data_IF_151376947868
#
_entry.id   IF_151376947868
#
_cell.length_a   1.000
_cell.length_b   1.000
_cell.length_c   1.000
_cell.angle_alpha   90.00
_cell.angle_beta   90.00
_cell.angle_gamma   90.00
#
_symmetry.space_group_name_H-M   'P 1'
#
loop_
_entity.id
_entity.type
_entity.pdbx_description
1 polymer ?
#
# COMPACT_ATOMS: atom_id res chain seq x y z
N UNK A 1 22.02 -7.74 12.85
CA UNK A 1 21.77 -9.14 13.95
C UNK A 1 19.72 -8.86 13.89
N UNK A 2 19.41 -9.70 13.38
CA UNK A 2 17.79 -9.07 13.80
C UNK A 2 17.27 -9.08 12.53
N UNK A 3 17.10 -9.48 11.34
CA UNK A 3 15.56 -9.34 10.48
C UNK A 3 14.87 -10.73 11.58
N UNK A 4 13.63 -10.30 11.99
CA UNK A 4 12.36 -11.07 12.32
C UNK A 4 10.92 -10.24 12.38
N UNK A 5 10.41 -10.12 11.74
CA UNK A 5 8.72 -9.83 11.87
C UNK A 5 8.01 -9.34 10.95
N UNK A 6 7.62 -9.90 9.67
CA UNK A 6 6.39 -10.19 9.28
C UNK A 6 6.52 -11.42 8.60
N UNK A 7 5.79 -12.34 9.29
CA UNK A 7 5.77 -13.67 8.81
C UNK A 7 4.55 -14.71 10.18
N UNK A 8 3.52 -14.24 10.54
CA UNK A 8 3.20 -14.95 11.22
C UNK A 8 1.88 -15.59 10.87
N UNK A 9 1.81 -15.91 9.78
CA UNK A 9 0.95 -17.24 8.94
C UNK A 9 1.69 -18.31 7.96
N UNK A 10 2.87 -18.97 8.68
CA UNK A 10 3.30 -20.09 7.74
C UNK A 10 2.43 -21.15 8.54
N UNK A 11 1.62 -21.69 7.31
CA UNK A 11 0.82 -22.47 8.10
C UNK A 11 1.93 -23.65 7.44
N UNK A 12 1.88 -24.78 8.35
CA UNK A 12 2.00 -25.95 7.63
C UNK A 12 1.61 -26.83 6.07
N UNK A 13 2.56 -27.44 5.82
CA UNK A 13 2.39 -28.42 4.26
C UNK A 13 2.23 -29.54 4.71
N UNK A 14 1.69 -30.24 4.53
CA UNK A 14 1.21 -31.75 4.03
C UNK A 14 0.44 -32.28 3.43
N UNK A 15 0.61 -32.33 2.21
CA UNK A 15 0.10 -33.76 1.04
C UNK A 15 -1.08 -34.08 0.94
N UNK A 16 -1.98 -33.50 0.22
CA UNK A 16 -2.98 -34.77 -0.68
C UNK A 16 -3.48 -34.29 -2.28
N UNK A 17 -2.59 -35.52 -3.15
CA UNK A 17 -3.02 -35.03 -3.99
C UNK A 17 -4.14 -35.01 -4.68
N UNK A 18 -4.52 -34.06 -5.84
CA UNK A 18 -5.94 -34.15 -6.50
C UNK A 18 -4.79 -34.08 -8.17
N UNK A 19 -4.99 -34.86 -9.40
CA UNK A 19 -4.61 -34.09 -10.53
C UNK A 19 -5.96 -33.53 -10.61
N UNK A 20 -5.51 -31.97 -11.01
CA UNK A 20 -6.49 -31.80 -12.02
C UNK A 20 -4.61 -30.70 -12.61
N UNK A 21 -4.74 -30.77 -14.24
CA UNK A 21 -4.19 -29.92 -15.00
C UNK A 21 -4.02 -28.54 -14.44
N UNK A 22 -2.67 -28.66 -13.42
CA UNK A 22 -2.37 -27.17 -12.66
C UNK A 22 -1.87 -26.06 -13.69
N UNK A 23 -2.84 -25.20 -14.17
CA UNK A 23 -2.44 -23.82 -14.31
C UNK A 23 -1.12 -23.76 -13.93
N UNK A 24 0.09 -23.89 -14.90
CA UNK A 24 1.43 -23.80 -14.64
C UNK A 24 1.92 -21.94 -15.07
N UNK A 25 2.30 -21.42 -14.23
CA UNK A 25 2.30 -19.79 -13.77
C UNK A 25 4.44 -19.83 -13.86
N UNK A 26 4.20 -18.59 -14.27
CA UNK A 26 5.93 -17.82 -14.72
C UNK A 26 6.31 -16.48 -14.55
N UNK A 27 7.12 -16.25 -14.67
CA UNK A 27 7.94 -15.23 -13.90
C UNK A 27 9.03 -14.68 -14.46
N UNK A 28 9.32 -13.35 -14.61
CA UNK A 28 10.83 -13.12 -15.09
C UNK A 28 11.39 -11.78 -14.12
N UNK A 29 12.85 -12.21 -13.48
CA UNK A 29 12.76 -11.16 -12.87
C UNK A 29 14.44 -10.76 -13.74
N UNK A 30 14.72 -9.67 -13.64
CA UNK A 30 15.76 -8.72 -14.03
C UNK A 30 16.67 -8.42 -13.01
N UNK A 31 18.17 -8.00 -13.26
CA UNK A 31 19.37 -7.33 -12.23
C UNK A 31 19.39 -6.10 -12.63
N UNK A 32 19.12 -4.93 -11.77
CA UNK A 32 19.14 -3.57 -12.41
C UNK A 32 21.12 -3.66 -12.38
N UNK A 33 21.68 -3.88 -12.15
CA UNK A 33 22.72 -3.31 -12.67
C UNK A 33 23.04 -4.22 -13.98
N UNK A 34 22.40 -5.21 -14.29
CA UNK A 34 22.56 -5.70 -15.77
C UNK A 34 21.53 -6.21 -15.92
N UNK A 35 20.55 -5.04 -16.87
CA UNK A 35 18.87 -5.87 -17.25
C UNK A 35 18.90 -6.39 -18.49
N UNK A 36 19.96 -6.81 -18.94
CA UNK A 36 20.26 -7.95 -20.23
C UNK A 36 20.03 -9.18 -19.99
N UNK A 37 20.66 -9.03 -18.63
CA UNK A 37 20.15 -11.21 -17.48
C UNK A 37 18.64 -11.28 -17.33
N UNK A 38 18.35 -12.15 -17.83
CA UNK A 38 16.88 -12.48 -17.43
C UNK A 38 17.09 -13.33 -16.57
N UNK A 39 16.06 -13.68 -15.58
CA UNK A 39 15.55 -14.87 -14.47
C UNK A 39 14.37 -15.78 -15.18
N UNK A 40 14.17 -16.37 -15.04
CA UNK A 40 12.93 -16.91 -15.39
C UNK A 40 12.75 -18.43 -14.51
N UNK A 41 11.66 -18.16 -14.02
CA UNK A 41 10.82 -19.19 -13.30
C UNK A 41 9.73 -19.87 -14.05
N UNK A 42 9.22 -21.00 -14.18
CA UNK A 42 8.44 -21.71 -14.96
C UNK A 42 7.53 -23.02 -14.07
N UNK A 43 6.71 -23.50 -14.77
CA UNK A 43 5.71 -24.38 -14.03
C UNK A 43 5.72 -24.24 -12.34
N UNK A 44 5.22 -23.34 -11.90
CA UNK A 44 5.06 -22.96 -10.84
C UNK A 44 3.47 -23.29 -10.43
N UNK A 45 3.09 -23.45 -8.99
CA UNK A 45 2.14 -23.53 -9.07
C UNK A 45 0.83 -22.20 -8.93
N UNK A 46 1.48 -21.44 -8.65
CA UNK A 46 0.63 -19.97 -8.47
C UNK A 46 1.67 -19.05 -9.28
N UNK A 47 0.91 -17.36 -9.08
CA UNK A 47 2.01 -16.34 -9.65
C UNK A 47 3.12 -16.03 -8.45
N UNK A 48 2.41 -16.17 -7.50
CA UNK A 48 3.42 -15.59 -6.31
C UNK A 48 4.45 -16.48 -5.81
N UNK A 49 4.66 -17.95 -6.45
CA UNK A 49 5.55 -18.59 -6.44
C UNK A 49 6.52 -18.50 -7.51
N UNK A 50 5.60 -18.38 -8.57
CA UNK A 50 6.88 -18.25 -9.86
C UNK A 50 7.57 -17.09 -9.43
N UNK A 51 7.12 -15.77 -9.25
CA UNK A 51 7.45 -14.44 -8.64
C UNK A 51 8.94 -14.52 -8.19
N UNK A 52 8.92 -15.25 -6.59
CA UNK A 52 9.60 -15.80 -5.14
C UNK A 52 10.76 -16.52 -6.11
N UNK A 53 9.94 -17.61 -6.97
CA UNK A 53 11.51 -18.48 -7.69
C UNK A 53 12.48 -17.65 -8.49
N UNK A 54 11.61 -16.90 -9.53
CA UNK A 54 12.50 -16.04 -10.46
C UNK A 54 13.40 -14.53 -9.91
N UNK A 55 12.78 -13.69 -8.69
CA UNK A 55 13.53 -13.27 -7.45
C UNK A 55 14.56 -14.16 -7.45
N UNK A 56 14.79 -15.25 -6.84
CA UNK A 56 15.87 -15.57 -5.75
C UNK A 56 17.07 -16.23 -6.64
N UNK A 57 16.28 -16.95 -8.06
CA UNK A 57 17.26 -16.83 -8.87
C UNK A 57 18.40 -15.68 -9.45
N UNK A 58 17.59 -14.47 -9.25
CA UNK A 58 18.61 -13.58 -10.03
C UNK A 58 18.66 -12.85 -8.01
N UNK A 59 18.54 -13.05 -7.43
CA UNK A 59 19.24 -12.75 -6.08
C UNK A 59 20.71 -13.50 -5.62
N UNK A 60 20.31 -15.27 -6.26
CA UNK A 60 21.75 -15.72 -6.53
C UNK A 60 22.20 -15.63 -7.32
N UNK A 61 22.09 -15.19 -9.01
CA UNK A 61 23.24 -14.39 -9.42
C UNK A 61 23.70 -13.15 -9.43
N UNK A 62 23.13 -12.61 -8.74
CA UNK A 62 23.79 -10.89 -8.20
C UNK A 62 24.25 -11.66 -7.24
N UNK A 63 24.49 -12.19 -6.06
CA UNK A 63 25.47 -12.32 -4.91
C UNK A 63 25.81 -10.77 -4.36
N UNK A 64 27.02 -11.00 -4.01
CA UNK A 64 27.13 -9.64 -3.57
C UNK A 64 27.44 -8.08 -4.14
N UNK A 65 26.73 -8.19 -5.77
CA UNK A 65 26.82 -6.92 -6.46
C UNK A 65 26.05 -5.28 -6.72
N UNK A 66 26.29 -5.06 -6.46
CA UNK A 66 25.03 -3.66 -5.84
C UNK A 66 24.24 -3.56 -6.96
N UNK A 67 22.84 -3.27 -6.14
CA UNK A 67 22.09 -3.59 -7.28
C UNK A 67 20.59 -3.76 -6.84
N UNK A 68 19.69 -4.49 -7.17
CA UNK A 68 18.16 -4.96 -7.09
C UNK A 68 17.77 -5.92 -8.42
N UNK A 69 16.85 -7.13 -7.60
CA UNK A 69 16.52 -7.56 -8.36
C UNK A 69 14.68 -7.21 -8.28
N UNK A 70 14.29 -7.05 -9.75
CA UNK A 70 12.94 -6.88 -9.89
C UNK A 70 12.33 -7.56 -10.78
N UNK A 71 11.05 -8.24 -10.76
CA UNK A 71 9.97 -8.42 -11.66
C UNK A 71 9.17 -7.53 -12.41
N UNK A 72 9.73 -8.30 -13.78
CA UNK A 72 9.51 -7.52 -15.03
C UNK A 72 8.12 -8.24 -15.57
N UNK A 73 8.03 -9.53 -15.95
CA UNK A 73 6.78 -10.16 -16.12
C UNK A 73 6.44 -11.30 -14.97
N UNK A 74 4.88 -11.05 -14.95
CA UNK A 74 4.10 -12.81 -14.63
C UNK A 74 3.42 -13.16 -15.57
N UNK A 75 3.37 -13.89 -15.80
CA UNK A 75 2.97 -14.70 -17.22
C UNK A 75 3.19 -14.32 -17.92
N UNK A 76 2.10 -13.53 -19.26
CA UNK A 76 2.32 -12.95 -20.63
C UNK A 76 2.13 -11.08 -19.68
N UNK A 77 1.76 -11.07 -18.36
CA UNK A 77 1.77 -9.68 -18.22
C UNK A 77 3.18 -8.85 -18.03
N UNK A 78 3.26 -8.02 -18.47
CA UNK A 78 4.34 -6.92 -18.01
C UNK A 78 4.49 -5.75 -16.91
N UNK A 79 5.50 -5.94 -15.83
CA UNK A 79 5.34 -5.53 -15.15
C UNK A 79 6.40 -4.21 -15.12
N UNK A 80 5.94 -3.25 -14.78
CA UNK A 80 6.69 -2.16 -15.07
C UNK A 80 7.56 -2.17 -13.90
N UNK A 81 9.64 -1.51 -14.40
CA UNK A 81 10.27 -1.79 -13.45
C UNK A 81 10.28 0.24 -12.68
N UNK A 82 10.98 0.05 -11.48
CA UNK A 82 10.83 1.27 -10.49
C UNK A 82 11.38 2.36 -10.85
N UNK A 83 12.23 2.07 -12.23
CA UNK A 83 13.63 2.99 -13.06
C UNK A 83 11.96 3.86 -14.27
N UNK A 84 11.56 3.28 -14.71
CA UNK A 84 10.28 3.64 -15.74
C UNK A 84 9.22 4.11 -15.05
N UNK A 85 9.32 4.11 -14.12
CA UNK A 85 7.86 4.90 -13.45
C UNK A 85 8.15 6.11 -12.08
N UNK A 86 9.78 6.26 -12.52
CA UNK A 86 10.05 7.77 -11.68
C UNK A 86 10.24 8.75 -12.81
N UNK A 87 10.66 10.05 -12.04
CA UNK A 87 10.66 11.04 -13.29
C UNK A 87 12.68 10.97 -14.14
N UNK A 88 12.36 10.98 -15.15
CA UNK A 88 14.37 11.00 -15.43
C UNK A 88 15.21 12.15 -15.24
N UNK A 89 14.24 13.35 -15.49
CA UNK A 89 14.77 14.55 -15.19
C UNK A 89 13.83 15.62 -14.89
N UNK A 90 14.63 16.55 -14.36
CA UNK A 90 14.08 18.19 -13.99
C UNK A 90 13.27 18.43 -12.66
N UNK A 91 12.91 19.60 -12.70
CA UNK A 91 11.79 20.02 -11.55
C UNK A 91 10.41 19.31 -11.74
N UNK A 92 10.32 18.31 -10.67
CA UNK A 92 8.92 18.12 -9.97
C UNK A 92 8.28 18.48 -8.50
N UNK A 93 7.06 18.83 -8.87
CA UNK A 93 6.33 18.90 -7.61
C UNK A 93 6.75 17.54 -6.49
N UNK A 94 6.99 17.56 -5.37
CA UNK A 94 6.99 16.31 -4.44
C UNK A 94 5.66 16.10 -3.63
N UNK A 95 4.97 14.42 -3.38
CA UNK A 95 3.80 14.50 -2.47
C UNK A 95 5.04 14.79 -1.00
N UNK A 96 4.93 15.84 -0.49
CA UNK A 96 5.48 16.95 0.52
C UNK A 96 4.98 18.03 0.59
N UNK A 97 5.14 19.08 1.75
CA UNK A 97 4.29 20.26 1.68
C UNK A 97 5.11 20.52 3.57
N UNK A 98 5.24 22.00 3.16
CA UNK A 98 5.84 22.16 4.43
C UNK A 98 5.13 23.56 5.09
N UNK A 99 4.38 23.13 6.38
CA UNK A 99 3.41 24.20 7.27
C UNK A 99 4.44 24.39 8.34
N UNK A 100 4.25 25.88 8.13
CA UNK A 100 4.78 26.62 9.52
C UNK A 100 3.42 27.57 10.09
N UNK A 101 4.04 27.50 11.76
CA UNK A 101 3.43 28.90 12.26
C UNK A 101 4.15 29.10 13.25
N UNK A 102 3.94 29.80 14.19
CA UNK A 102 4.91 30.71 15.04
C UNK A 102 5.55 29.80 15.86
N UNK A 103 5.16 28.58 16.76
CA UNK A 103 6.35 27.30 16.91
C UNK A 103 5.96 26.06 16.44
N UNK A 104 5.15 25.63 15.54
CA UNK A 104 5.18 24.61 14.88
C UNK A 104 5.96 24.47 13.97
N UNK A 105 6.29 22.94 13.08
CA UNK A 105 6.31 23.10 11.62
C UNK A 105 6.29 21.82 11.66
N UNK A 106 5.33 21.45 10.36
CA UNK A 106 4.68 20.09 10.16
C UNK A 106 5.44 20.04 8.49
N UNK A 107 6.17 18.33 8.31
CA UNK A 107 6.11 18.27 7.24
C UNK A 107 5.07 17.29 6.78
N UNK A 108 4.22 17.49 5.87
CA UNK A 108 3.21 16.47 5.51
C UNK A 108 3.71 16.12 4.03
N UNK A 109 3.66 14.33 4.41
CA UNK A 109 4.31 13.68 3.28
C UNK A 109 2.83 12.81 2.81
N UNK A 110 2.93 12.39 1.45
CA UNK A 110 1.68 11.70 0.73
C UNK A 110 2.56 10.29 0.62
N UNK A 111 2.24 9.17 1.48
CA UNK A 111 2.62 7.88 1.26
C UNK A 111 2.23 6.59 0.43
N UNK A 112 2.81 5.45 0.01
CA UNK A 112 2.31 4.68 -0.60
C UNK A 112 2.77 3.78 0.01
N UNK A 113 1.89 2.56 0.23
CA UNK A 113 1.96 1.42 0.97
C UNK A 113 3.20 0.55 0.86
N UNK A 114 3.16 -0.02 -0.60
CA UNK A 114 3.80 -0.92 -1.20
C UNK A 114 4.66 -0.11 -2.11
N UNK A 115 6.04 -1.00 -1.79
CA UNK A 115 7.32 -0.04 -2.84
C UNK A 115 7.70 -1.68 -3.63
N UNK A 116 8.84 -1.20 -4.74
CA UNK A 116 9.89 -2.04 -5.00
C UNK A 116 11.45 -1.54 -4.17
N UNK A 117 12.69 -2.22 -4.47
CA UNK A 117 13.79 -1.45 -3.73
C UNK A 117 14.01 -0.46 -4.74
N UNK A 118 13.79 -0.47 -6.43
CA UNK A 118 14.33 0.22 -7.23
C UNK A 118 13.74 1.38 -7.09
N UNK A 119 12.66 2.00 -6.09
CA UNK A 119 12.32 3.28 -5.61
C UNK A 119 13.20 3.84 -5.08
N UNK A 120 14.33 3.11 -4.30
CA UNK A 120 15.39 3.61 -3.30
C UNK A 120 16.69 4.09 -3.93
N UNK A 121 17.47 5.30 -3.28
CA UNK A 121 16.72 6.31 -2.57
C UNK A 121 15.89 7.11 -2.83
N UNK A 122 14.71 7.45 -2.05
CA UNK A 122 13.89 8.28 -2.11
C UNK A 122 14.17 9.61 -2.40
N UNK A 123 13.84 10.87 -3.11
CA UNK A 123 14.35 12.11 -2.93
C UNK A 123 14.64 12.73 -1.73
N UNK A 124 16.06 13.53 -1.87
CA UNK A 124 16.75 13.98 -0.83
C UNK A 124 15.69 14.30 0.19
N UNK A 125 14.31 15.11 -0.10
CA UNK A 125 13.77 16.36 0.53
C UNK A 125 13.07 15.28 1.75
N UNK A 126 12.48 14.20 0.97
CA UNK A 126 11.80 13.01 2.23
C UNK A 126 12.86 12.77 3.49
N UNK A 127 13.98 12.65 3.34
CA UNK A 127 14.80 12.53 4.41
C UNK A 127 15.03 13.79 4.93
N UNK A 128 15.35 14.64 4.88
CA UNK A 128 15.57 16.00 4.75
C UNK A 128 14.51 16.60 5.76
N UNK A 129 13.37 16.61 5.58
CA UNK A 129 11.70 16.40 6.13
C UNK A 129 12.32 15.46 6.87
N UNK A 130 12.15 14.25 7.35
CA UNK A 130 12.27 13.28 8.55
C UNK A 130 13.28 14.22 9.90
N UNK A 131 14.46 13.91 8.93
CA UNK A 131 15.35 14.36 10.08
C UNK A 131 15.98 15.77 10.91
N UNK A 132 14.91 16.69 10.31
CA UNK A 132 14.26 18.07 11.11
C UNK A 132 12.75 17.85 11.69
N UNK A 133 12.59 16.57 12.12
CA UNK A 133 11.45 16.48 12.93
C UNK A 133 11.71 15.93 14.14
N UNK A 134 11.17 16.07 15.59
CA UNK A 134 11.35 15.09 16.56
C UNK A 134 10.05 14.43 16.88
N UNK A 135 9.29 14.40 16.08
CA UNK A 135 8.08 13.14 16.48
C UNK A 135 7.66 12.71 14.47
N UNK A 136 7.34 11.62 14.79
CA UNK A 136 6.84 10.77 13.51
C UNK A 136 5.44 11.02 13.83
N UNK A 137 4.46 11.60 13.03
CA UNK A 137 2.95 11.36 12.99
C UNK A 137 2.27 10.22 11.79
N UNK A 138 1.64 9.46 11.78
CA UNK A 138 1.13 8.17 11.47
C UNK A 138 -0.53 8.32 11.33
N UNK A 139 -0.54 8.04 9.91
CA UNK A 139 -2.20 7.76 10.20
C UNK A 139 -3.09 6.84 11.64
N UNK A 140 -2.45 6.03 11.55
CA UNK A 140 -2.39 4.66 12.59
C UNK A 140 -1.08 4.00 12.85
N UNK A 141 -1.00 4.06 14.20
CA UNK A 141 0.35 3.24 14.58
C UNK A 141 0.38 1.52 14.87
N UNK A 142 -0.06 0.94 13.49
CA UNK A 142 -0.06 -0.30 13.42
C UNK A 142 1.51 -1.20 13.65
N UNK A 143 2.45 -0.22 13.71
CA UNK A 143 3.76 -0.92 13.71
C UNK A 143 4.01 -0.92 15.63
N UNK A 144 3.20 -0.01 15.85
CA UNK A 144 3.36 -0.37 17.43
C UNK A 144 3.15 -1.27 18.45
N UNK A 145 2.19 -2.05 18.12
CA UNK A 145 1.18 -3.01 18.38
C UNK A 145 1.86 -4.45 18.70
N UNK A 146 1.92 -5.07 20.01
CA UNK A 146 2.22 -6.28 19.39
C UNK A 146 1.90 -6.59 18.71
N UNK A 147 2.45 -7.98 18.01
CA UNK A 147 1.27 -8.87 16.87
C UNK A 147 0.32 -9.64 17.54
N UNK A 148 0.04 -10.25 18.47
CA UNK A 148 -0.59 -11.05 18.99
C UNK A 148 -2.20 -9.89 19.88
N UNK A 149 -1.96 -8.58 19.36
CA UNK A 149 -2.50 -7.84 19.64
C UNK A 149 -2.97 -7.29 18.78
N UNK A 150 -2.52 -7.11 17.21
CA UNK A 150 -2.90 -6.76 16.14
C UNK A 150 -4.05 -7.82 15.92
N UNK A 151 -3.58 -9.25 15.92
CA UNK A 151 -4.27 -10.74 15.64
C UNK A 151 -5.43 -10.07 16.48
N UNK A 152 -5.47 -10.03 17.23
CA UNK A 152 -6.85 -9.80 18.34
C UNK A 152 -8.11 -9.09 17.84
N UNK A 153 -7.61 -7.54 16.88
CA UNK A 153 -7.76 -6.48 17.29
C UNK A 153 -8.46 -6.86 15.96
N UNK A 154 -7.70 -7.02 14.62
CA UNK A 154 -7.88 -7.65 12.97
C UNK A 154 -9.01 -8.40 13.27
N UNK A 155 -9.30 -9.72 14.45
CA UNK A 155 -9.78 -10.81 14.02
C UNK A 155 -11.34 -10.37 14.42
N UNK A 156 -11.85 -9.07 15.32
CA UNK A 156 -12.65 -8.63 15.79
C UNK A 156 -13.68 -7.96 14.51
N UNK A 157 -12.69 -7.91 14.01
CA UNK A 157 -13.63 -6.88 12.65
C UNK A 157 -13.75 -7.99 11.16
N UNK A 158 -12.98 -8.92 11.52
CA UNK A 158 -12.61 -9.46 10.00
C UNK A 158 -13.62 -10.82 10.08
N UNK A 159 -14.00 -11.30 10.78
CA UNK A 159 -15.24 -12.09 10.70
C UNK A 159 -16.29 -12.12 10.40
N UNK A 160 -16.66 -13.08 9.64
CA UNK A 160 -18.24 -12.93 9.45
C UNK A 160 -19.07 -13.60 10.72
N UNK A 161 -20.04 -12.59 11.00
CA UNK A 161 -20.65 -13.09 12.23
C UNK A 161 -21.34 -14.43 12.25
N UNK A 162 -21.76 -15.49 11.21
CA UNK A 162 -22.46 -16.25 11.03
C UNK A 162 -22.00 -16.68 9.36
N UNK A 163 -22.46 -17.92 8.93
CA UNK A 163 -21.96 -19.01 7.85
C UNK A 163 -20.43 -19.16 7.04
N UNK A 164 -20.71 -19.00 6.17
CA UNK A 164 -19.40 -18.30 4.93
C UNK A 164 -19.27 -17.65 4.12
N UNK A 165 -18.03 -17.41 3.46
CA UNK A 165 -17.68 -16.98 3.03
C UNK A 165 -18.18 -17.22 1.63
N UNK A 166 -18.54 -18.36 0.53
CA UNK A 166 -18.95 -19.08 -0.26
C UNK A 166 -20.36 -18.54 -0.22
N UNK A 167 -21.20 -18.88 1.24
CA UNK A 167 -22.42 -18.79 1.72
C UNK A 167 -22.95 -16.81 1.34
N UNK A 168 -22.25 -16.37 1.70
CA UNK A 168 -22.45 -14.91 1.57
C UNK A 168 -22.36 -14.40 0.47
N UNK A 169 -21.62 -14.73 -0.56
CA UNK A 169 -21.39 -14.06 -2.05
C UNK A 169 -22.10 -15.14 -3.01
N UNK A 170 -22.38 -14.26 -4.27
CA UNK A 170 -23.14 -14.43 -5.68
C UNK A 170 -22.66 -15.93 -6.06
N UNK A 171 -22.98 -16.82 -6.68
CA UNK A 171 -22.37 -17.52 -7.15
C UNK A 171 -20.97 -17.16 -8.29
N UNK A 172 -21.60 -16.12 -9.19
CA UNK A 172 -20.40 -15.25 -9.85
C UNK A 172 -19.34 -14.85 -9.18
N UNK A 173 -19.65 -14.32 -8.25
CA UNK A 173 -18.46 -13.61 -7.21
C UNK A 173 -17.77 -14.60 -6.88
N UNK A 174 -18.06 -15.41 -6.32
CA UNK A 174 -17.29 -16.17 -5.98
C UNK A 174 -16.44 -17.41 -6.70
N UNK A 175 -17.24 -17.86 -7.73
CA UNK A 175 -16.15 -18.12 -8.99
C UNK A 175 -15.24 -17.37 -9.46
N UNK A 176 -14.99 -15.78 -9.50
CA UNK A 176 -13.98 -15.04 -9.98
C UNK A 176 -13.38 -15.01 -8.63
N UNK A 177 -13.58 -15.31 -7.07
CA UNK A 177 -12.85 -15.01 -6.21
C UNK A 177 -12.07 -16.42 -6.33
N UNK A 178 -12.42 -17.50 -6.57
CA UNK A 178 -12.12 -18.91 -6.23
C UNK A 178 -10.88 -18.88 -8.03
N UNK A 179 -11.05 -18.57 -9.01
CA UNK A 179 -10.06 -18.09 -10.25
C UNK A 179 -9.34 -17.60 -9.67
N UNK A 180 -9.00 -16.45 -9.19
CA UNK A 180 -8.09 -15.01 -8.67
C UNK A 180 -7.26 -15.76 -7.72
N UNK A 181 -7.79 -16.59 -6.40
CA UNK A 181 -7.25 -16.81 -5.25
C UNK A 181 -5.93 -18.36 -5.87
N UNK A 182 -6.65 -19.13 -6.87
CA UNK A 182 -5.89 -20.40 -7.38
C UNK A 182 -4.73 -19.35 -7.79
N UNK A 183 -5.01 -18.46 -9.38
CA UNK A 183 -3.91 -17.74 -9.35
C UNK A 183 -2.59 -17.15 -9.00
N UNK A 184 -2.99 -16.33 -7.71
CA UNK A 184 -2.23 -15.90 -6.56
C UNK A 184 -1.90 -16.65 -5.36
N UNK A 185 -2.44 -18.01 -5.35
CA UNK A 185 -1.96 -19.00 -4.52
C UNK A 185 -2.64 -18.99 -3.19
N UNK A 186 -3.86 -17.55 -3.04
CA UNK A 186 -4.73 -17.12 -1.98
C UNK A 186 -5.20 -19.02 -1.57
N UNK A 187 -5.47 -19.17 0.01
CA UNK A 187 -6.19 -20.65 0.48
C UNK A 187 -7.05 -20.78 0.62
N UNK A 188 -7.82 -19.88 -0.23
CA UNK A 188 -9.54 -19.70 -0.44
C UNK A 188 -9.79 -20.31 0.77
N UNK A 189 -9.84 -22.02 1.16
CA UNK A 189 -10.75 -22.88 1.94
C UNK A 189 -10.12 -22.68 3.28
N UNK A 190 -9.29 -22.17 3.44
CA UNK A 190 -8.98 -21.42 4.97
C UNK A 190 -9.70 -20.17 5.28
N UNK A 191 -10.20 -18.82 3.69
CA UNK A 191 -10.71 -17.95 4.85
C UNK A 191 -12.05 -17.48 4.33
N UNK A 192 -12.61 -19.07 4.79
CA UNK A 192 -14.23 -19.35 4.78
C UNK A 192 -15.27 -18.92 5.65
N UNK A 193 -13.94 -18.39 7.02
CA UNK A 193 -14.83 -17.88 8.38
C UNK A 193 -14.67 -16.20 8.03
N UNK A 194 -13.53 -16.15 6.98
CA UNK A 194 -13.47 -14.17 6.83
C UNK A 194 -14.52 -13.45 6.26
N UNK A 195 -14.60 -12.09 6.14
CA UNK A 195 -15.59 -11.57 5.57
C UNK A 195 -14.77 -11.08 4.18
N UNK A 196 -16.02 -10.04 3.30
CA UNK A 196 -15.33 -10.21 2.14
C UNK A 196 -14.19 -9.27 2.09
N UNK A 197 -14.26 -8.29 2.64
CA UNK A 197 -12.98 -6.94 2.96
C UNK A 197 -11.97 -7.69 3.16
N UNK A 198 -11.62 -8.56 4.01
CA UNK A 198 -10.40 -9.07 4.56
C UNK A 198 -10.17 -9.55 3.48
N UNK A 199 -10.76 -10.82 2.66
CA UNK A 199 -10.38 -11.67 1.62
C UNK A 199 -9.84 -10.49 0.43
N UNK A 200 -10.80 -8.97 0.03
CA UNK A 200 -9.85 -8.74 -0.81
C UNK A 200 -8.82 -8.15 -0.73
N UNK A 201 -8.59 -7.49 0.49
CA UNK A 201 -7.81 -7.13 1.07
C UNK A 201 -6.34 -8.47 0.69
N UNK A 202 -6.44 -9.38 1.32
CA UNK A 202 -5.53 -10.28 1.34
C UNK A 202 -5.31 -10.26 -0.23
N UNK A 203 -6.09 -10.53 -1.61
CA UNK A 203 -5.99 -11.16 -2.79
C UNK A 203 -5.23 -10.49 -3.39
N UNK A 204 -5.64 -9.18 -2.95
CA UNK A 204 -5.16 -7.72 -3.61
C UNK A 204 -3.39 -7.73 -3.37
N UNK A 205 -3.09 -7.82 -1.99
CA UNK A 205 -1.45 -8.40 -1.19
C UNK A 205 -0.40 -9.30 -2.27
N UNK A 206 -1.54 -10.59 -1.81
CA UNK A 206 -0.82 -11.40 -2.66
C UNK A 206 -0.76 -11.25 -4.56
N UNK A 207 -1.38 -10.38 -5.39
CA UNK A 207 -1.37 -9.74 -6.23
C UNK A 207 0.05 -9.11 -6.43
N UNK A 208 0.15 -7.76 -5.66
CA UNK A 208 0.83 -6.67 -5.91
C UNK A 208 2.46 -7.41 -5.21
N UNK A 209 2.32 -8.44 -4.36
CA UNK A 209 3.55 -9.03 -4.01
C UNK A 209 4.15 -10.46 -5.26
N UNK A 210 3.20 -10.78 -5.95
CA UNK A 210 3.47 -11.50 -7.37
C UNK A 210 3.93 -10.36 -8.51
N UNK A 211 3.90 -8.98 -8.00
CA UNK A 211 4.35 -8.53 -9.12
C UNK A 211 5.81 -7.45 -8.47
N UNK A 212 5.96 -8.15 -7.41
CA UNK A 212 7.58 -7.79 -6.96
C UNK A 212 7.27 -6.84 -5.91
N UNK A 213 6.08 -6.24 -5.60
CA UNK A 213 5.77 -5.22 -4.37
C UNK A 213 6.33 -5.79 -3.05
N UNK A 214 6.36 -5.14 -2.17
CA UNK A 214 6.46 -5.49 -0.86
C UNK A 214 5.60 -4.32 -0.10
N UNK A 215 5.24 -5.09 1.17
CA UNK A 215 4.93 -3.71 1.99
C UNK A 215 5.87 -3.40 3.07
N UNK A 216 6.81 -3.93 3.37
CA UNK A 216 7.95 -3.93 4.10
C UNK A 216 9.02 -2.59 3.97
N UNK A 217 8.77 -2.30 2.20
CA UNK A 217 9.13 -1.27 1.37
C UNK A 217 8.63 0.18 1.40
N UNK A 218 7.01 0.40 2.17
CA UNK A 218 6.06 1.22 2.03
C UNK A 218 6.74 2.25 2.47
N UNK A 219 6.31 3.77 2.21
CA UNK A 219 6.96 4.67 2.72
C UNK A 219 6.45 5.31 4.56
N UNK A 220 5.78 4.58 5.17
CA UNK A 220 5.37 4.63 6.58
C UNK A 220 6.34 3.35 7.19
N UNK A 221 6.50 2.13 6.67
CA UNK A 221 6.86 1.29 7.17
C UNK A 221 8.73 1.57 7.16
N UNK A 222 9.22 2.56 6.12
CA UNK A 222 10.69 2.63 5.87
C UNK A 222 10.71 3.88 7.17
N UNK A 223 10.02 4.85 7.35
CA UNK A 223 10.35 5.62 8.52
C UNK A 223 9.95 5.03 9.67
N UNK A 224 9.00 4.76 9.48
CA UNK A 224 8.64 4.03 11.47
C UNK A 224 9.12 3.09 11.91
N UNK A 225 10.30 2.33 10.89
CA UNK A 225 11.30 1.28 11.49
C UNK A 225 12.47 2.28 11.86
N UNK A 226 12.79 3.56 12.23
CA UNK A 226 14.04 4.26 12.43
C UNK A 226 13.52 5.04 13.59
N UNK A 227 12.32 4.74 13.63
CA UNK A 227 11.37 6.14 15.22
C UNK A 227 11.35 5.23 16.29
N UNK A 228 11.67 5.83 17.40
CA UNK A 228 11.66 4.90 18.95
C UNK A 228 9.83 5.34 19.19
N UNK A 229 9.22 3.95 19.05
CA UNK A 229 7.90 4.55 19.60
C UNK A 229 7.07 4.65 20.41
N UNK A 230 7.59 5.49 21.26
CA UNK A 230 7.39 6.39 22.01
C UNK A 230 6.96 7.89 21.50
N UNK A 231 7.86 8.20 20.07
CA UNK A 231 7.89 9.30 19.43
C UNK A 231 6.90 8.76 17.96
N UNK A 232 6.33 7.78 18.03
CA UNK A 232 5.48 7.77 17.05
C UNK A 232 4.21 8.56 17.27
N UNK A 233 3.46 9.01 16.70
CA UNK A 233 1.93 9.85 17.10
C UNK A 233 0.70 9.11 16.16
N UNK A 234 -0.15 9.31 16.59
CA UNK A 234 -1.54 9.21 15.11
C UNK A 234 -2.34 10.05 15.03
N UNK A 235 -2.34 10.25 13.75
CA UNK A 235 -3.76 10.87 13.65
C UNK A 235 -5.37 10.35 14.14
N UNK A 236 -5.42 8.51 14.07
CA UNK A 236 -6.70 8.16 14.06
C UNK A 236 -6.22 6.67 14.58
N UNK A 237 -7.17 6.25 15.85
CA UNK A 237 -6.81 4.95 16.27
C UNK A 237 -7.00 3.52 15.18
N UNK A 238 -5.95 2.57 15.65
CA UNK A 238 -5.94 1.19 15.16
C UNK A 238 -7.24 0.36 14.97
N UNK A 239 -8.02 0.68 16.06
CA UNK A 239 -9.51 0.47 16.07
C UNK A 239 -10.24 0.87 15.12
N UNK A 240 -10.33 2.22 15.17
CA UNK A 240 -11.37 3.44 13.87
C UNK A 240 -10.85 3.16 12.46
N UNK A 241 -9.79 2.98 12.49
CA UNK A 241 -9.02 2.26 10.69
C UNK A 241 -9.70 0.89 10.26
N UNK A 242 -9.14 -0.22 11.54
CA UNK A 242 -9.96 -1.39 11.22
C UNK A 242 -11.49 -1.60 11.26
N UNK A 243 -12.23 -0.74 12.03
CA UNK A 243 -13.32 -0.88 11.46
C UNK A 243 -13.75 -0.09 10.26
N UNK A 244 -13.47 0.79 10.14
CA UNK A 244 -13.69 1.40 8.71
C UNK A 244 -13.46 0.68 7.58
N UNK A 245 -11.95 -0.19 7.41
CA UNK A 245 -11.37 -0.93 6.39
C UNK A 245 -12.44 -2.35 6.73
N UNK A 246 -12.71 -3.50 8.02
CA UNK A 246 -13.08 -4.67 7.95
C UNK A 246 -14.40 -4.66 8.37
N UNK A 247 -14.99 -3.63 8.98
CA UNK A 247 -16.22 -3.74 9.57
C UNK A 247 -17.37 -3.09 9.12
N UNK A 248 -17.14 -2.81 7.80
CA UNK A 248 -18.31 -2.41 7.38
C UNK A 248 -19.34 -3.12 7.28
N UNK A 249 -20.86 -2.86 6.79
CA UNK A 249 -22.05 -3.23 6.65
C UNK A 249 -21.83 -4.73 5.80
N UNK A 250 -22.16 -6.12 5.74
CA UNK A 250 -21.92 -6.77 5.01
C UNK A 250 -22.31 -6.99 3.54
N UNK A 251 -23.11 -5.84 2.99
CA UNK A 251 -23.55 -5.18 1.53
C UNK A 251 -22.23 -4.35 1.07
N UNK A 252 -22.30 -3.69 1.78
CA UNK A 252 -21.23 -3.10 1.64
C UNK A 252 -19.45 -3.94 0.78
N UNK A 253 -19.24 -4.64 2.04
CA UNK A 253 -17.94 -4.96 1.90
C UNK A 253 -18.27 -6.24 0.35
N UNK A 254 -19.50 -6.61 0.30
CA UNK A 254 -19.15 -7.56 -1.05
C UNK A 254 -19.56 -7.10 -2.52
N UNK A 255 -20.01 -5.18 -2.42
CA UNK A 255 -19.45 -4.51 -3.37
C UNK A 255 -18.19 -4.07 -3.21
N UNK A 256 -17.06 -4.09 -2.91
CA UNK A 256 -16.29 -3.93 -2.35
C UNK A 256 -15.34 -4.87 -2.61
N UNK A 257 -15.62 -6.46 -2.76
CA UNK A 257 -15.06 -7.33 -3.31
C UNK A 257 -15.13 -7.50 -4.31
N UNK A 258 -16.31 -7.73 -4.87
CA UNK A 258 -17.05 -7.26 -6.36
C UNK A 258 -16.00 -6.53 -7.20
N UNK A 259 -15.95 -5.22 -6.95
CA UNK A 259 -15.19 -4.72 -7.54
C UNK A 259 -13.66 -4.60 -7.48
N UNK A 260 -13.24 -5.45 -6.88
CA UNK A 260 -11.93 -5.46 -6.65
C UNK A 260 -11.86 -6.75 -7.92
N UNK A 261 -12.56 -7.33 -7.70
CA UNK A 261 -12.42 -8.77 -8.61
C UNK A 261 -12.73 -8.40 -10.08
N UNK A 262 -14.11 -7.35 -10.18
CA UNK A 262 -14.15 -7.11 -11.68
C UNK A 262 -12.86 -6.12 -12.33
N UNK A 263 -12.35 -5.81 -11.30
CA UNK A 263 -10.92 -4.71 -11.81
C UNK A 263 -9.74 -5.36 -11.55
N UNK A 264 -9.26 -6.46 -11.62
CA UNK A 264 -8.40 -7.30 -10.73
C UNK A 264 -7.15 -7.76 -12.05
N UNK A 265 -7.65 -7.79 -13.10
CA UNK A 265 -6.99 -7.76 -14.66
C UNK A 265 -5.94 -6.65 -15.15
N UNK A 266 -6.60 -5.73 -14.25
CA UNK A 266 -6.10 -4.09 -14.72
C UNK A 266 -5.32 -3.53 -13.58
N UNK A 267 -5.64 -4.83 -12.15
CA UNK A 267 -4.07 -3.90 -11.42
C UNK A 267 -2.88 -3.27 -11.47
N UNK A 268 -2.82 -4.55 -12.43
CA UNK A 268 -0.92 -3.64 -12.47
C UNK A 268 -0.58 -2.47 -13.11
N UNK A 269 -1.84 -1.98 -14.35
CA UNK A 269 -1.67 -0.85 -14.78
C UNK A 269 -2.22 0.42 -13.77
N UNK A 270 -3.40 0.17 -13.37
CA UNK A 270 -3.61 0.87 -12.32
C UNK A 270 -2.43 1.30 -10.95
N UNK A 271 -2.10 0.34 -10.65
CA UNK A 271 -0.33 0.40 -9.85
C UNK A 271 0.46 1.25 -10.50
N UNK A 272 0.57 1.11 -11.77
CA UNK A 272 1.80 2.08 -12.10
C UNK A 272 1.54 3.24 -12.57
N UNK A 273 0.29 3.39 -12.91
CA UNK A 273 -0.13 4.52 -13.05
C UNK A 273 -0.41 5.79 -11.65
N UNK A 274 -0.73 5.00 -10.68
CA UNK A 274 -0.55 5.48 -9.48
C UNK A 274 0.43 5.92 -8.89
N UNK A 275 2.24 5.29 -9.01
CA UNK A 275 3.26 5.04 -8.44
C UNK A 275 3.85 5.94 -9.36
N UNK A 276 3.73 6.19 -11.00
CA UNK A 276 3.60 7.18 -11.62
C UNK A 276 3.24 8.49 -11.65
N UNK A 277 1.96 8.71 -11.18
CA UNK A 277 1.52 10.05 -11.02
C UNK A 277 1.94 10.25 -9.03
N UNK A 278 2.26 9.34 -8.67
CA UNK A 278 2.71 9.67 -7.30
C UNK A 278 4.18 10.47 -7.20
N UNK A 279 4.73 9.49 -7.80
CA UNK A 279 6.80 9.98 -7.49
C UNK A 279 6.94 11.56 -9.16
N UNK A 280 5.64 11.66 -9.79
CA UNK A 280 5.63 12.77 -10.35
C UNK A 280 5.15 14.32 -9.71
N UNK A 281 4.33 13.72 -8.39
CA UNK A 281 3.68 14.22 -7.39
C UNK A 281 2.39 14.93 -8.39
N UNK A 282 1.52 14.26 -9.37
CA UNK A 282 0.56 14.54 -9.59
C UNK A 282 -0.27 14.08 -8.88
N UNK A 283 -0.81 15.01 -8.20
CA UNK A 283 -2.21 14.86 -7.59
C UNK A 283 -3.49 14.89 -8.03
N UNK A 284 -3.54 15.50 -9.33
CA UNK A 284 -4.77 15.91 -9.72
C UNK A 284 -4.89 13.97 -10.31
N UNK A 285 -3.95 13.68 -11.07
CA UNK A 285 -3.93 12.00 -11.86
C UNK A 285 -4.44 11.26 -10.55
N UNK A 286 -3.81 11.36 -9.14
CA UNK A 286 -3.99 10.82 -7.76
C UNK A 286 -5.51 10.73 -8.20
N UNK A 287 -5.90 11.76 -7.64
CA UNK A 287 -7.18 12.08 -8.06
C UNK A 287 -8.29 11.14 -8.55
N UNK A 288 -8.03 11.60 -9.47
CA UNK A 288 -8.69 10.51 -10.85
C UNK A 288 -8.53 9.22 -10.69
N UNK A 289 -7.58 8.46 -10.16
CA UNK A 289 -7.20 7.41 -10.52
C UNK A 289 -8.47 6.80 -9.33
N UNK A 290 -8.52 7.57 -7.83
CA UNK A 290 -8.78 6.58 -7.46
C UNK A 290 -10.25 6.99 -7.58
N UNK A 291 -11.24 7.97 -7.88
CA UNK A 291 -12.25 7.71 -8.34
C UNK A 291 -12.81 7.25 -9.54
N UNK A 292 -11.98 6.68 -10.16
CA UNK A 292 -12.12 5.87 -11.16
C UNK A 292 -12.15 4.27 -10.85
N UNK A 293 -11.58 3.97 -9.90
CA UNK A 293 -11.46 2.62 -9.52
C UNK A 293 -12.64 2.22 -8.32
N UNK A 294 -13.75 2.80 -7.89
CA UNK A 294 -15.20 2.70 -7.43
C UNK A 294 -16.24 2.92 -8.33
N UNK A 295 -17.04 1.70 -8.37
CA UNK A 295 -18.22 1.64 -9.29
C UNK A 295 -19.27 2.67 -8.49
N UNK A 296 -19.81 2.70 -9.51
CA UNK A 296 -21.11 4.26 -9.36
C UNK A 296 -22.69 3.83 -8.41
N UNK A 297 -22.13 2.43 -7.61
CA UNK A 297 -22.68 2.48 -6.27
C UNK A 297 -22.98 3.44 -5.13
N UNK A 298 -24.30 3.36 -4.45
CA UNK A 298 -24.83 3.97 -3.48
C UNK A 298 -23.47 3.80 -2.47
N UNK A 299 -23.21 2.46 -1.94
CA UNK A 299 -22.25 1.57 -1.67
C UNK A 299 -21.40 1.99 -1.34
N UNK A 300 -20.32 1.60 -2.83
CA UNK A 300 -19.19 2.40 -2.81
C UNK A 300 -18.74 4.05 -3.04
N UNK A 301 -19.71 4.81 -3.11
CA UNK A 301 -19.42 6.38 -2.99
C UNK A 301 -19.11 6.65 -1.44
N UNK A 302 -20.27 5.53 -1.05
CA UNK A 302 -20.93 6.25 0.76
C UNK A 302 -19.30 5.59 1.41
N UNK A 303 -19.05 4.52 1.15
CA UNK A 303 -17.70 3.63 1.47
C UNK A 303 -16.18 4.63 1.16
N UNK A 304 -16.16 5.27 -0.28
CA UNK A 304 -15.07 6.02 -0.36
C UNK A 304 -14.98 7.46 0.09
N UNK A 305 -16.32 8.05 0.34
CA UNK A 305 -16.25 9.10 1.42
C UNK A 305 -16.29 8.78 2.86
N UNK A 306 -16.18 7.88 3.15
CA UNK A 306 -15.88 7.53 4.83
C UNK A 306 -14.48 7.59 4.43
N UNK A 307 -13.85 6.02 3.79
CA UNK A 307 -12.44 6.10 3.73
C UNK A 307 -11.43 7.41 3.64
N UNK A 308 -12.08 8.27 2.49
CA UNK A 308 -11.06 9.98 2.35
C UNK A 308 -11.82 11.03 2.88
N UNK A 309 -12.94 11.07 2.38
CA UNK A 309 -13.16 12.71 2.48
C UNK A 309 -13.78 13.09 4.23
N UNK A 310 -14.10 12.22 4.88
CA UNK A 310 -14.42 12.42 6.71
C UNK A 310 -13.22 12.20 7.49
N UNK A 311 -12.26 11.56 6.87
CA UNK A 311 -10.97 11.34 7.34
C UNK A 311 -10.03 12.16 7.58
N UNK A 312 -10.14 13.34 6.25
CA UNK A 312 -9.46 14.11 5.82
C UNK A 312 -9.94 15.30 6.82
N UNK A 313 -10.92 15.55 7.06
CA UNK A 313 -11.50 16.44 7.50
C UNK A 313 -10.69 16.37 9.25
N UNK A 314 -10.84 14.91 10.09
CA UNK A 314 -10.31 14.60 11.16
C UNK A 314 -8.97 14.69 11.08
N UNK A 315 -8.08 14.42 10.07
CA UNK A 315 -6.48 14.47 10.14
C UNK A 315 -6.57 15.84 9.81
N UNK A 316 -6.60 16.79 9.12
CA UNK A 316 -6.87 18.22 9.26
C UNK A 316 -6.91 18.71 10.57
N UNK A 317 -8.01 18.38 11.27
CA UNK A 317 -7.73 19.34 12.49
C UNK A 317 -7.17 18.73 12.96
N UNK A 318 -6.55 17.33 13.33
CA UNK A 318 -5.24 16.77 14.35
C UNK A 318 -3.98 17.61 13.89
N UNK A 319 -3.47 17.92 12.50
CA UNK A 319 -2.77 18.84 12.22
C UNK A 319 -2.68 19.86 12.69
N UNK A 320 -3.88 20.68 12.41
CA UNK A 320 -4.47 22.16 12.67
C UNK A 320 -3.66 22.41 14.64
N UNK A 321 -4.27 21.33 14.91
CA UNK A 321 -3.91 21.13 16.41
C UNK A 321 -2.40 21.01 16.79
N UNK A 322 -1.64 20.67 16.10
CA UNK A 322 -0.09 20.72 16.31
C UNK A 322 0.44 21.66 15.70
N UNK A 323 0.08 22.81 14.54
CA UNK A 323 0.29 23.47 14.50
C UNK A 323 0.23 24.74 15.15
N UNK A 324 -0.95 24.60 15.67
CA UNK A 324 -1.45 25.76 16.54
C UNK A 324 -0.81 25.05 18.18
N UNK A 325 0.08 24.55 18.81
CA UNK A 325 1.01 24.62 19.63
C UNK A 325 2.71 24.62 18.74
N UNK A 326 3.45 23.85 19.85
CA UNK A 326 4.63 23.56 19.62
C UNK A 326 5.29 22.43 18.82
N UNK A 327 6.27 22.26 18.28
CA UNK A 327 7.25 21.39 17.93
C UNK A 327 7.49 20.70 16.60
N UNK A 328 8.42 19.78 16.13
CA UNK A 328 8.61 19.91 14.78
C UNK A 328 7.89 18.22 14.33
N UNK A 329 6.81 17.83 13.62
CA UNK A 329 6.33 17.16 12.88
C UNK A 329 6.58 16.36 11.73
N UNK A 330 6.57 15.42 11.87
CA UNK A 330 6.40 14.59 10.18
C UNK A 330 5.42 13.60 10.06
N UNK A 331 4.50 14.06 9.28
CA UNK A 331 3.34 13.94 8.96
C UNK A 331 3.22 12.95 8.03
N UNK A 332 2.81 11.64 8.04
CA UNK A 332 2.68 10.84 6.79
C UNK A 332 1.43 10.08 6.60
N UNK A 333 0.88 10.22 5.70
CA UNK A 333 -0.95 9.93 5.41
C UNK A 333 -0.68 9.27 3.45
N UNK A 334 -1.55 8.68 3.70
CA UNK A 334 -1.42 7.97 2.08
C UNK A 334 -1.79 9.08 1.00
N UNK A 335 -1.06 8.95 0.15
CA UNK A 335 -1.03 10.18 -0.98
C UNK A 335 -2.75 10.18 -1.34
N UNK A 336 -3.72 9.84 -1.11
CA UNK A 336 -5.00 10.08 -1.88
C UNK A 336 -5.31 10.69 -0.94
N UNK A 337 -5.35 10.96 0.67
CA UNK A 337 -5.61 11.92 1.32
C UNK A 337 -4.97 13.49 1.28
N UNK A 338 -4.07 13.27 0.05
CA UNK A 338 -3.56 14.51 -0.22
C UNK A 338 -3.92 15.44 -1.50
N UNK A 339 -4.84 14.58 -2.09
CA UNK A 339 -5.48 14.17 -3.66
C UNK A 339 -6.79 15.24 -3.76
N UNK A 340 -6.59 16.19 -4.66
CA UNK A 340 -8.38 16.45 -5.25
C UNK A 340 -8.67 17.44 -4.36
N UNK A 341 -10.19 17.95 -4.54
CA UNK A 341 -10.84 18.86 -3.87
C UNK A 341 -10.99 18.76 -2.43
N UNK A 342 -11.27 18.01 -1.72
CA UNK A 342 -11.47 17.23 -0.20
C UNK A 342 -10.48 16.67 0.47
N UNK A 343 -9.18 17.03 0.03
CA UNK A 343 -7.62 16.74 0.46
C UNK A 343 -7.22 17.29 1.56
N UNK A 344 -6.43 17.10 2.76
CA UNK A 344 -6.22 17.27 4.10
C UNK A 344 -5.34 18.77 3.55
N UNK A 345 -4.92 19.13 2.62
CA UNK A 345 -4.21 20.66 2.30
C UNK A 345 -5.83 21.51 1.86
N UNK A 346 -6.60 20.81 1.44
CA UNK A 346 -7.85 21.70 1.31
C UNK A 346 -8.32 22.46 2.71
N UNK A 347 -8.51 21.21 3.47
CA UNK A 347 -8.75 21.35 5.07
C UNK A 347 -8.20 22.36 5.87
N UNK A 348 -7.07 22.11 5.44
CA UNK A 348 -5.93 22.69 6.43
C UNK A 348 -6.16 24.16 5.96
N UNK A 349 -6.35 24.36 4.55
CA UNK A 349 -6.35 25.50 4.17
C UNK A 349 -7.97 26.40 4.75
N UNK A 350 -8.63 25.89 4.23
CA UNK A 350 -10.33 25.85 5.06
C UNK A 350 -9.74 26.45 6.92
N UNK A 351 -8.95 25.81 7.68
CA UNK A 351 -8.52 26.06 8.72
C UNK A 351 -7.78 27.02 9.11
N UNK A 352 -7.11 27.77 7.63
CA UNK A 352 -6.39 29.28 7.80
C UNK A 352 -4.81 28.55 7.81
N UNK A 353 -4.36 27.68 7.03
CA UNK A 353 -3.19 27.00 7.19
C UNK A 353 -2.60 27.10 5.50
N UNK A 354 -1.45 27.35 5.52
CA UNK A 354 -1.17 27.36 3.73
C UNK A 354 -0.05 26.68 4.16
N UNK A 355 0.12 25.86 3.13
CA UNK A 355 1.69 24.79 3.32
C UNK A 355 2.05 25.36 2.01
N UNK A 356 3.74 25.43 1.61
CA UNK A 356 4.48 25.20 0.75
C UNK A 356 4.75 23.92 -0.29
N UNK A 357 4.70 23.79 -1.02
CA UNK A 357 4.72 22.67 -1.81
C UNK A 357 6.02 22.49 -2.31
N UNK A 358 7.14 21.40 -1.88
CA UNK A 358 8.53 20.80 -2.16
C UNK A 358 8.82 20.26 -3.33
N UNK A 359 9.59 20.68 -4.20
CA UNK A 359 10.20 20.21 -5.25
C UNK A 359 11.54 19.26 -5.06
N UNK A 360 11.82 18.73 -6.23
CA UNK A 360 13.16 17.58 -6.31
C UNK A 360 14.53 18.66 -6.28
N UNK A 361 14.05 19.78 -6.58
CA UNK A 361 15.64 20.79 -6.85
C UNK A 361 15.58 21.44 -5.62
N UNK A 362 14.54 21.72 -4.82
CA UNK A 362 14.62 22.29 -3.61
C UNK A 362 16.13 22.32 -2.88
N UNK A 363 16.86 23.00 -2.70
CA UNK A 363 18.35 22.64 -2.52
C UNK A 363 18.45 22.37 -0.58
N UNK A 364 17.69 23.30 -0.24
CA UNK A 364 17.31 23.13 1.75
C UNK A 364 16.02 23.41 1.29
N UNK A 365 15.14 22.36 2.55
CA UNK A 365 13.56 22.33 3.01
C UNK A 365 13.80 23.19 4.67
N UNK A 366 14.63 22.58 5.44
CA UNK A 366 15.06 23.05 6.51
C UNK A 366 14.82 24.64 6.93
N UNK A 367 15.16 25.61 6.08
CA UNK A 367 15.46 27.02 6.38
C UNK A 367 13.91 27.65 6.49
#
# INVERSE_FOLDING_TARGET
MIRRSVLALTLVYSSLFAWAEAATHSSVAVFSGDPTKVYRSANQPHRVAASIAAQQQCEQARGQRQGYCEIVSVDDATIARAVDLQPKSGRYPLFLWRYRNANATVYLAGTVHVLKEGFFPLPKQYEQAFQATDKLVVEAAVDNLAPELMEEKMLRYALLPSGSLRAALSAETYALLSRHAKAYGLPLEQLQSFNPALVSQQLSVFALTAMGYDPALGIEAHFSARVDPQNILELESVDAQLQLLLGQPLPVQKVILRDTLVEFDSLAEQTNDMLKAWTTGDDEAVAKLIRSQSSDSAEARLFLKQLLDDRNVHMAERIATMLNGSGRYYVLVGSAHLAGSQSVITELRRLGFSGQRIYSDDVSIIQ
#
